data_IF_011229202116
#
_entry.id   IF_011229202116
#
_cell.length_a   1.000
_cell.length_b   1.000
_cell.length_c   1.000
_cell.angle_alpha   90.00
_cell.angle_beta   90.00
_cell.angle_gamma   90.00
#
_symmetry.space_group_name_H-M   'P 1'
#
loop_
_entity.id
_entity.type
_entity.pdbx_description
1 polymer ?
#
# COMPACT_ATOMS: atom_id res chain seq x y z
N UNK A 1 -20.72 -13.62 -25.65
CA UNK A 1 -21.16 -13.70 -24.51
C UNK A 1 -21.67 -14.87 -23.98
N UNK A 2 -22.26 -15.88 -25.04
CA UNK A 2 -23.40 -16.81 -24.33
C UNK A 2 -22.10 -18.02 -23.97
N UNK A 3 -21.35 -18.10 -24.58
CA UNK A 3 -20.02 -19.42 -24.66
C UNK A 3 -19.07 -18.77 -23.39
N UNK A 4 -18.63 -17.82 -23.37
CA UNK A 4 -18.01 -17.05 -21.77
C UNK A 4 -18.62 -17.17 -20.95
N UNK A 5 -19.99 -17.59 -20.66
CA UNK A 5 -20.61 -17.41 -19.43
C UNK A 5 -20.83 -18.91 -18.88
N UNK A 6 -20.66 -20.00 -19.69
CA UNK A 6 -20.90 -21.38 -19.06
C UNK A 6 -19.16 -21.50 -19.05
N UNK A 7 -18.21 -21.03 -19.22
CA UNK A 7 -17.13 -21.39 -18.98
C UNK A 7 -16.77 -20.75 -17.44
N UNK A 8 -17.05 -18.95 -17.68
CA UNK A 8 -17.04 -18.25 -16.34
C UNK A 8 -17.95 -19.25 -14.90
N UNK A 9 -18.95 -19.59 -14.86
CA UNK A 9 -19.93 -20.22 -14.01
C UNK A 9 -18.85 -21.18 -13.51
N UNK A 10 -18.57 -22.53 -14.86
CA UNK A 10 -18.06 -23.24 -14.52
C UNK A 10 -16.29 -22.70 -13.45
N UNK A 11 -15.78 -21.97 -13.75
CA UNK A 11 -14.47 -21.46 -13.25
C UNK A 11 -14.97 -21.08 -11.87
N UNK A 12 -16.16 -20.54 -11.55
CA UNK A 12 -16.19 -20.35 -9.90
C UNK A 12 -17.21 -21.84 -9.42
N UNK A 13 -17.58 -22.34 -9.82
CA UNK A 13 -17.94 -23.45 -8.92
C UNK A 13 -16.54 -24.43 -8.75
N UNK A 14 -15.71 -24.51 -9.20
CA UNK A 14 -14.36 -25.01 -9.24
C UNK A 14 -13.62 -24.45 -8.45
N UNK A 15 -13.23 -23.00 -8.45
CA UNK A 15 -12.91 -21.61 -7.46
C UNK A 15 -13.29 -20.89 -6.74
N UNK A 16 -14.95 -22.00 -5.98
CA UNK A 16 -15.08 -21.00 -4.94
C UNK A 16 -14.33 -19.90 -4.17
N UNK A 17 -14.73 -18.55 -4.05
CA UNK A 17 -13.82 -17.98 -2.90
C UNK A 17 -15.12 -17.34 -2.04
N UNK A 18 -14.38 -17.41 -0.65
CA UNK A 18 -14.75 -16.57 0.39
C UNK A 18 -14.94 -14.92 0.23
N UNK A 19 -13.62 -14.57 -0.39
CA UNK A 19 -13.79 -12.77 -1.09
C UNK A 19 -13.05 -12.87 -2.29
N UNK A 20 -13.52 -11.69 -2.96
CA UNK A 20 -13.27 -11.43 -4.21
C UNK A 20 -11.72 -10.65 -4.07
N UNK A 21 -11.50 -9.96 -3.43
CA UNK A 21 -10.20 -8.79 -3.46
C UNK A 21 -8.97 -9.25 -1.81
N UNK A 22 -8.33 -8.83 -1.92
CA UNK A 22 -7.09 -9.08 -1.05
C UNK A 22 -7.41 -8.30 0.48
N UNK A 23 -7.30 -8.98 1.56
CA UNK A 23 -8.16 -8.61 2.85
C UNK A 23 -7.03 -7.41 3.40
N UNK A 24 -7.81 -6.53 3.83
CA UNK A 24 -7.67 -5.13 4.44
C UNK A 24 -6.82 -5.49 6.27
N UNK A 25 -6.99 -6.89 6.47
CA UNK A 25 -6.73 -7.29 7.79
C UNK A 25 -8.05 -6.26 8.92
N UNK A 26 -9.53 -5.99 8.19
CA UNK A 26 -10.14 -5.13 8.72
C UNK A 26 -11.69 -6.28 8.10
N UNK A 27 -12.00 -7.12 8.77
CA UNK A 27 -13.17 -8.15 8.28
C UNK A 27 -14.33 -7.30 8.30
N UNK A 28 -14.72 -6.40 9.00
CA UNK A 28 -16.24 -4.99 8.98
C UNK A 28 -15.70 -4.30 7.77
N UNK A 29 -14.49 -4.01 7.33
CA UNK A 29 -14.03 -3.03 5.97
C UNK A 29 -13.72 -3.92 5.28
N UNK A 30 -13.70 -4.85 5.17
CA UNK A 30 -13.35 -5.98 3.97
C UNK A 30 -14.77 -6.33 3.38
N UNK A 31 -15.56 -6.53 4.23
CA UNK A 31 -17.28 -6.85 3.77
C UNK A 31 -17.99 -5.42 3.27
N UNK A 32 -17.66 -4.41 3.78
CA UNK A 32 -18.42 -3.07 3.77
C UNK A 32 -17.79 -2.44 2.17
N UNK A 33 -16.74 -2.89 1.57
CA UNK A 33 -16.12 -2.71 0.51
C UNK A 33 -16.49 -3.92 -0.52
N UNK A 34 -16.89 -5.08 -0.36
CA UNK A 34 -17.66 -6.18 -1.42
C UNK A 34 -16.53 -6.84 -1.43
N UNK A 35 -15.82 -6.89 0.11
CA UNK A 35 -14.45 -8.74 0.09
C UNK A 35 -13.02 -8.32 -0.38
N UNK A 36 -13.02 -7.22 0.36
CA UNK A 36 -11.63 -6.55 0.26
C UNK A 36 -11.08 -5.76 -1.11
N UNK A 37 -10.34 -5.32 -0.51
CA UNK A 37 -9.51 -4.64 -2.19
C UNK A 37 -9.07 -5.23 -2.95
N UNK A 38 -9.79 -5.04 -4.41
CA UNK A 38 -10.07 -5.86 -5.89
C UNK A 38 -8.76 -5.59 -6.34
N UNK A 39 -8.34 -6.61 -6.76
CA UNK A 39 -7.40 -6.62 -8.13
C UNK A 39 -7.88 -5.27 -9.19
N UNK A 40 -6.74 -4.21 -10.13
CA UNK A 40 -6.98 -3.63 -11.15
C UNK A 40 -7.73 -2.47 -10.77
N UNK A 41 -7.90 -2.45 -9.49
CA UNK A 41 -8.93 -0.76 -8.67
C UNK A 41 -7.62 -0.33 -8.13
N UNK A 42 -8.29 1.24 -8.00
CA UNK A 42 -7.67 2.33 -7.21
C UNK A 42 -8.73 2.46 -6.19
N UNK A 43 -8.76 2.30 -5.18
CA UNK A 43 -9.15 2.74 -3.80
C UNK A 43 -9.06 3.43 -2.85
N UNK A 44 -9.93 4.79 -3.05
CA UNK A 44 -9.64 6.35 -2.49
C UNK A 44 -9.86 6.17 -1.29
N UNK A 45 -9.32 6.75 0.10
CA UNK A 45 -9.37 6.69 1.40
C UNK A 45 -8.96 8.19 2.35
N UNK A 46 -10.38 8.76 1.87
CA UNK A 46 -10.38 10.14 1.99
C UNK A 46 -11.00 9.79 4.06
N UNK A 47 -9.53 10.54 4.90
CA UNK A 47 -10.03 11.04 6.09
C UNK A 47 -9.45 12.42 6.45
N UNK A 48 -10.41 13.05 7.55
CA UNK A 48 -9.77 14.79 7.85
C UNK A 48 -8.29 14.15 8.13
N UNK A 49 -7.56 15.69 8.97
CA UNK A 49 -6.07 15.55 9.66
C UNK A 49 -6.27 14.71 10.55
N UNK A 50 -5.16 14.14 11.21
CA UNK A 50 -5.11 13.33 12.60
C UNK A 50 -6.40 12.40 12.82
N UNK A 51 -7.14 12.07 12.17
CA UNK A 51 -8.06 10.84 12.30
C UNK A 51 -7.59 9.36 11.97
N UNK A 52 -6.30 9.50 11.70
CA UNK A 52 -5.42 7.73 11.52
C UNK A 52 -5.48 7.24 10.23
N UNK A 53 -5.64 8.20 8.84
CA UNK A 53 -5.30 7.26 7.45
C UNK A 53 -3.68 6.89 7.49
N UNK A 54 -3.06 7.50 7.67
CA UNK A 54 -1.78 7.13 7.73
C UNK A 54 -1.34 5.44 8.16
N UNK A 55 -2.17 5.84 9.99
CA UNK A 55 -1.89 4.79 10.83
C UNK A 55 -2.91 3.24 9.91
N UNK A 56 -4.03 3.58 9.52
CA UNK A 56 -4.90 2.47 8.68
C UNK A 56 -3.71 2.11 7.54
N UNK A 57 -3.45 2.92 6.70
CA UNK A 57 -2.64 2.00 5.60
C UNK A 57 -1.29 1.67 6.28
N UNK A 58 -0.80 1.58 7.21
CA UNK A 58 -0.06 1.45 7.86
C UNK A 58 -0.16 -0.39 8.25
N UNK A 59 -0.87 -0.23 8.82
CA UNK A 59 -1.53 -1.30 9.64
C UNK A 59 -2.10 -2.34 8.21
N UNK A 60 -2.72 -1.68 7.24
CA UNK A 60 -3.25 -2.31 6.20
C UNK A 60 -2.03 -3.05 5.32
N UNK A 61 -1.21 -2.46 5.13
CA UNK A 61 0.01 -2.26 4.45
C UNK A 61 0.95 -3.95 5.37
N UNK A 62 0.77 -3.75 6.67
CA UNK A 62 1.55 -4.69 7.60
C UNK A 62 0.58 -5.96 7.54
N UNK A 63 -0.83 -6.21 7.12
CA UNK A 63 -1.39 -7.14 7.21
C UNK A 63 -1.35 -7.68 5.65
N UNK A 64 -1.08 -6.86 4.64
CA UNK A 64 -0.90 -7.38 3.34
C UNK A 64 0.66 -8.19 3.46
N UNK A 65 1.65 -7.64 3.80
CA UNK A 65 3.11 -7.90 3.50
C UNK A 65 3.33 -8.93 4.42
N UNK A 66 2.74 -8.63 5.57
CA UNK A 66 3.13 -9.54 6.92
C UNK A 66 2.32 -11.11 7.13
N UNK A 67 1.00 -11.31 6.87
CA UNK A 67 0.13 -11.97 6.99
C UNK A 67 -0.24 -13.22 5.45
N UNK A 68 -0.30 -11.96 4.34
CA UNK A 68 -0.62 -12.84 2.78
C UNK A 68 0.53 -13.02 2.58
N UNK A 69 1.66 -11.99 3.02
CA UNK A 69 3.20 -12.14 1.88
C UNK A 69 2.76 -11.67 0.50
N UNK A 70 1.98 -10.64 0.25
CA UNK A 70 2.04 -9.90 -1.09
C UNK A 70 3.24 -8.77 -0.83
N UNK A 71 3.40 -8.91 -2.15
CA UNK A 71 4.52 -7.49 -2.00
C UNK A 71 3.69 -6.15 -1.87
N UNK A 72 4.12 -5.40 -1.08
CA UNK A 72 3.35 -4.41 -0.97
C UNK A 72 4.65 -2.92 -0.64
N UNK A 73 4.46 -1.93 -2.06
CA UNK A 73 5.22 -0.74 -2.04
C UNK A 73 4.36 0.38 -1.00
N UNK A 74 4.88 0.94 -0.24
CA UNK A 74 4.63 2.13 0.23
C UNK A 74 5.20 3.31 -0.20
N UNK A 75 4.41 4.58 -0.67
CA UNK A 75 5.02 5.50 -1.39
C UNK A 75 4.40 7.00 -0.15
N UNK A 76 5.42 8.03 0.29
CA UNK A 76 4.95 9.15 0.83
C UNK A 76 5.40 9.88 0.30
N UNK A 77 4.43 11.24 0.98
CA UNK A 77 4.79 12.32 0.13
C UNK A 77 5.42 12.97 1.17
N UNK A 78 5.60 12.94 2.49
CA UNK A 78 5.79 14.25 3.29
C UNK A 78 7.03 13.49 4.62
N UNK A 79 6.65 12.19 5.15
CA UNK A 79 7.64 11.65 6.00
C UNK A 79 9.12 10.96 5.38
N UNK A 80 10.18 10.90 6.51
CA UNK A 80 10.93 10.84 6.10
C UNK A 80 11.15 8.98 6.22
N UNK A 81 12.11 8.49 6.13
CA UNK A 81 12.34 6.95 6.44
C UNK A 81 12.30 6.34 7.55
N UNK A 82 12.85 7.75 8.76
CA UNK A 82 13.32 7.22 10.15
C UNK A 82 12.54 7.11 10.17
N UNK A 83 11.37 8.44 10.62
CA UNK A 83 9.80 8.51 10.54
C UNK A 83 8.64 6.97 10.40
N UNK A 84 9.32 6.79 9.50
CA UNK A 84 8.06 5.75 9.27
C UNK A 84 8.44 4.49 9.65
N UNK A 85 9.73 4.11 9.59
CA UNK A 85 10.18 2.87 10.19
C UNK A 85 9.97 2.63 12.05
N UNK A 86 10.26 4.30 12.76
CA UNK A 86 9.80 4.38 13.62
C UNK A 86 8.40 4.05 14.16
N UNK A 87 7.45 4.95 13.21
CA UNK A 87 6.17 3.99 13.19
C UNK A 87 5.58 2.32 13.16
N UNK A 88 5.98 1.68 12.19
CA UNK A 88 6.41 0.37 11.91
C UNK A 88 6.61 -0.26 13.01
N UNK A 89 7.50 0.10 13.82
CA UNK A 89 8.52 -0.26 15.44
C UNK A 89 7.64 -0.27 16.40
N UNK A 90 7.23 1.06 16.67
CA UNK A 90 5.92 1.12 17.74
C UNK A 90 4.81 0.55 17.00
N UNK A 91 4.18 0.25 16.76
CA UNK A 91 3.03 -0.88 16.05
C UNK A 91 3.56 -2.21 16.47
N UNK A 92 4.82 -2.70 15.41
CA UNK A 92 4.65 -3.65 16.31
C UNK A 92 5.58 -4.30 17.32
N UNK A 93 6.11 -3.92 17.81
CA UNK A 93 6.36 -4.00 18.99
C UNK A 93 5.47 -3.21 20.68
N UNK A 94 4.66 -2.67 19.73
CA UNK A 94 3.38 -1.87 20.90
C UNK A 94 4.20 -1.16 21.91
N UNK A 95 5.39 -0.43 21.50
CA UNK A 95 5.94 0.95 22.43
C UNK A 95 5.54 2.07 22.03
N UNK A 96 5.29 2.90 22.78
CA UNK A 96 4.79 4.29 22.54
C UNK A 96 6.16 4.81 21.19
N UNK A 97 5.68 5.66 20.34
CA UNK A 97 6.30 5.91 19.08
C UNK A 97 7.74 6.96 19.84
N UNK A 98 7.39 7.74 20.66
CA UNK A 98 8.53 8.74 21.06
C UNK A 98 9.61 8.06 22.27
N UNK A 99 8.94 6.71 23.14
CA UNK A 99 10.15 6.00 23.07
C UNK A 99 11.01 4.97 22.38
N UNK A 100 10.67 5.17 20.99
CA UNK A 100 11.32 4.13 19.67
C UNK A 100 12.10 5.75 19.38
N UNK A 101 11.36 7.10 18.83
CA UNK A 101 12.49 7.54 18.11
C UNK A 101 13.39 8.00 19.08
N UNK A 102 12.64 7.99 20.57
CA UNK A 102 14.19 8.81 21.72
C UNK A 102 14.99 7.55 22.24
N UNK A 103 14.96 6.59 21.63
CA UNK A 103 15.68 5.29 22.02
C UNK A 103 15.54 4.96 23.81
N UNK A 104 14.36 5.58 23.91
CA UNK A 104 14.24 5.34 25.56
C UNK A 104 13.80 4.18 25.68
N UNK A 105 13.23 3.24 24.57
CA UNK A 105 13.07 1.58 25.09
C UNK A 105 14.24 1.34 25.15
N UNK A 106 15.70 1.84 25.54
CA UNK A 106 17.21 1.05 26.06
C UNK A 106 16.70 1.14 27.66
N UNK A 107 15.84 1.15 28.39
CA UNK A 107 15.97 1.39 29.36
C UNK A 107 15.44 0.16 30.36
N UNK A 108 14.70 -0.45 29.33
CA UNK A 108 14.42 -1.85 29.33
C UNK A 108 14.69 -3.15 28.76
N UNK A 109 15.13 -4.10 29.43
CA UNK A 109 15.33 -5.44 28.60
C UNK A 109 14.57 -5.99 27.76
N UNK A 110 13.23 -5.73 28.35
CA UNK A 110 12.42 -6.43 27.62
C UNK A 110 11.55 -5.46 26.46
N UNK A 111 11.81 -4.47 26.23
CA UNK A 111 11.49 -3.24 25.80
C UNK A 111 12.18 -3.38 24.40
N UNK A 112 13.70 -3.97 24.87
CA UNK A 112 15.10 -4.46 23.56
C UNK A 112 14.49 -4.85 22.81
N UNK A 113 14.08 -6.19 23.43
CA UNK A 113 13.87 -7.53 22.89
C UNK A 113 12.51 -7.17 22.06
N UNK A 114 11.33 -6.55 22.45
CA UNK A 114 10.65 -6.60 21.67
C UNK A 114 10.46 -5.59 20.33
N UNK A 115 11.59 -4.26 20.86
CA UNK A 115 12.28 -3.71 19.06
C UNK A 115 12.99 -4.68 18.53
N UNK A 116 14.11 -5.51 19.04
CA UNK A 116 15.07 -6.32 18.30
C UNK A 116 14.09 -6.96 17.28
N UNK A 117 12.63 -7.98 18.01
CA UNK A 117 11.90 -8.75 17.35
C UNK A 117 10.94 -8.03 16.03
N UNK A 118 10.58 -6.96 16.36
CA UNK A 118 10.04 -6.08 15.32
C UNK A 118 10.63 -5.89 14.41
N UNK A 119 11.87 -5.39 14.37
CA UNK A 119 12.79 -4.80 13.47
C UNK A 119 13.07 -6.44 12.44
N UNK A 120 13.52 -7.40 13.37
CA UNK A 120 14.09 -9.06 12.43
C UNK A 120 12.22 -8.92 11.83
N UNK A 121 10.85 -9.14 12.27
CA UNK A 121 10.12 -9.20 11.20
C UNK A 121 9.47 -8.02 10.18
N UNK A 122 9.87 -6.80 10.49
CA UNK A 122 9.74 -5.87 9.78
C UNK A 122 10.93 -6.23 8.16
N UNK A 123 12.21 -6.88 8.53
CA UNK A 123 13.11 -7.27 7.17
C UNK A 123 12.74 -8.68 6.35
N UNK A 124 11.77 -9.49 7.37
CA UNK A 124 11.43 -10.43 6.67
C UNK A 124 9.98 -10.64 5.90
N UNK A 125 9.54 -9.74 6.00
CA UNK A 125 8.07 -9.24 4.80
C UNK A 125 8.79 -8.56 3.74
N UNK A 126 7.91 -8.93 2.56
CA UNK A 126 7.82 -8.15 1.43
C UNK A 126 7.42 -6.62 1.32
N UNK A 127 7.92 -5.80 1.96
CA UNK A 127 7.37 -4.76 2.52
C UNK A 127 8.65 -3.50 1.67
N UNK A 128 8.54 -2.63 1.13
CA UNK A 128 9.11 -1.45 0.67
C UNK A 128 8.56 -0.29 0.52
N UNK A 129 9.60 0.83 1.40
CA UNK A 129 8.74 1.81 1.74
C UNK A 129 10.35 3.21 0.76
N UNK A 130 9.27 4.30 0.40
CA UNK A 130 10.05 5.01 -0.98
C UNK A 130 9.53 6.53 -0.85
N UNK A 131 9.82 7.19 0.00
CA UNK A 131 9.58 9.00 0.05
C UNK A 131 9.73 9.07 -1.40
N UNK A 132 8.81 10.19 -1.70
CA UNK A 132 8.44 10.56 -2.96
C UNK A 132 8.19 11.90 -2.92
N UNK A 133 8.73 12.80 -1.79
CA UNK A 133 8.37 14.09 -1.45
C UNK A 133 9.83 14.68 -2.43
N UNK A 134 9.21 15.78 -3.13
CA UNK A 134 9.29 16.68 -4.20
C UNK A 134 9.87 16.00 -5.66
N UNK A 135 9.59 14.39 -5.74
CA UNK A 135 9.20 14.03 -7.30
C UNK A 135 8.35 14.49 -7.71
N UNK A 136 8.12 14.59 -9.36
CA UNK A 136 7.09 14.55 -10.06
C UNK A 136 6.25 13.88 -10.30
N UNK A 137 5.00 13.77 -10.97
CA UNK A 137 3.93 12.34 -10.71
C UNK A 137 5.13 11.74 -11.68
N UNK A 138 5.50 11.38 -12.88
CA UNK A 138 6.38 10.64 -13.82
C UNK A 138 6.96 9.99 -13.36
N UNK A 139 8.13 10.91 -12.76
CA UNK A 139 8.94 10.29 -11.97
C UNK A 139 8.26 8.95 -10.84
N UNK A 140 7.14 9.44 -10.12
CA UNK A 140 6.72 8.61 -9.39
C UNK A 140 5.60 7.38 -9.63
N UNK A 141 5.54 7.31 -11.06
CA UNK A 141 4.95 6.18 -11.74
C UNK A 141 6.05 5.37 -12.63
N UNK A 142 7.69 6.00 -12.75
CA UNK A 142 8.78 5.20 -12.89
C UNK A 142 8.94 4.25 -12.03
N UNK A 143 8.96 5.01 -10.59
CA UNK A 143 9.61 4.12 -9.24
C UNK A 143 8.55 2.91 -9.02
N UNK A 144 7.04 2.78 -9.64
CA UNK A 144 6.02 1.79 -9.00
C UNK A 144 6.72 0.84 -10.28
N UNK A 145 6.91 1.18 -11.55
CA UNK A 145 7.43 0.18 -12.48
C UNK A 145 8.21 -0.32 -12.46
N UNK A 146 9.10 0.07 -12.12
CA UNK A 146 10.80 -0.49 -11.61
C UNK A 146 10.60 -1.10 -10.41
N UNK A 147 9.57 -1.42 -9.45
CA UNK A 147 9.38 -1.88 -8.17
C UNK A 147 8.77 -3.52 -8.53
N UNK A 148 7.22 -3.22 -9.43
CA UNK A 148 6.93 -4.20 -9.83
C UNK A 148 8.23 -5.27 -10.76
N UNK A 149 8.40 -4.47 -11.64
CA UNK A 149 9.57 -5.56 -12.33
C UNK A 149 10.75 -6.05 -11.52
N UNK A 150 11.46 -5.18 -10.72
CA UNK A 150 12.81 -6.06 -9.59
C UNK A 150 12.23 -6.68 -8.72
N UNK A 151 10.55 -6.59 -8.31
CA UNK A 151 10.46 -7.09 -6.48
C UNK A 151 8.91 -8.38 -6.97
N UNK A 152 8.12 -7.56 -7.45
CA UNK A 152 7.00 -8.39 -7.91
C UNK A 152 6.87 -9.45 -9.20
N UNK A 153 7.40 -8.90 -10.41
CA UNK A 153 7.82 -10.16 -11.23
C UNK A 153 6.43 -10.11 -12.20
N UNK A 154 6.63 -10.83 -12.78
CA UNK A 154 5.23 -11.41 -13.88
C UNK A 154 4.54 -12.88 -13.44
N UNK A 155 3.71 -13.32 -14.07
CA UNK A 155 3.21 -14.76 -14.30
C UNK A 155 3.38 -15.66 -15.83
N UNK A 156 3.22 -16.39 -15.56
CA UNK A 156 3.03 -17.33 -17.36
C UNK A 156 2.68 -16.14 -18.72
N UNK A 157 1.33 -16.14 -18.05
CA UNK A 157 0.67 -15.26 -18.98
C UNK A 157 1.29 -13.43 -19.28
N UNK A 158 2.39 -13.30 -18.29
CA UNK A 158 3.03 -11.66 -18.43
C UNK A 158 2.34 -11.03 -17.54
N UNK A 159 1.00 -11.38 -17.19
CA UNK A 159 0.24 -10.30 -16.21
C UNK A 159 1.01 -10.08 -14.77
N UNK A 160 1.06 -8.87 -14.18
CA UNK A 160 1.91 -8.68 -12.69
C UNK A 160 1.47 -9.64 -11.81
N UNK A 161 2.06 -10.28 -10.78
CA UNK A 161 1.72 -11.07 -9.87
C UNK A 161 1.22 -10.10 -8.84
N UNK A 162 0.08 -10.55 -7.73
CA UNK A 162 -0.21 -9.75 -7.14
C UNK A 162 0.49 -8.92 -6.20
N UNK A 163 0.61 -7.40 -5.96
CA UNK A 163 1.02 -6.74 -5.21
C UNK A 163 -0.03 -5.66 -4.91
N UNK A 164 0.38 -4.59 -4.03
CA UNK A 164 -0.34 -3.46 -3.52
C UNK A 164 0.71 -2.43 -3.48
N UNK A 165 0.27 -1.30 -4.18
CA UNK A 165 1.02 -0.29 -3.42
C UNK A 165 -0.11 0.83 -2.98
N UNK A 166 0.63 1.33 -1.58
CA UNK A 166 -0.35 2.48 -1.26
C UNK A 166 0.41 3.46 -1.75
N UNK A 167 -0.20 4.81 -1.57
CA UNK A 167 0.25 6.43 -1.95
C UNK A 167 -0.23 7.07 -1.12
N UNK A 168 0.45 7.49 0.02
CA UNK A 168 0.09 8.47 1.59
C UNK A 168 1.22 9.87 1.30
N UNK A 169 0.22 10.75 0.74
CA UNK A 169 -1.61 10.83 0.17
C UNK A 169 -1.04 11.51 -0.99
N UNK A 170 -2.41 11.21 -1.74
CA UNK A 170 -2.57 12.17 -3.16
C UNK A 170 -2.55 13.14 -2.82
N UNK A 171 -1.07 14.21 -3.46
CA UNK A 171 -1.34 15.80 -3.38
C UNK A 171 -1.45 16.53 -4.97
N UNK A 172 -1.16 17.67 -4.73
CA UNK A 172 -0.63 18.32 -6.23
C UNK A 172 0.23 18.05 -6.61
N UNK A 173 0.99 17.77 -7.70
CA UNK A 173 2.83 17.41 -8.01
C UNK A 173 2.69 17.90 -9.21
N UNK A 174 3.95 18.59 -9.79
CA UNK A 174 3.56 18.65 -11.09
C UNK A 174 3.78 17.57 -11.48
N UNK A 175 3.38 17.71 -13.31
CA UNK A 175 3.62 16.64 -14.35
C UNK A 175 3.92 17.58 -15.58
N UNK A 176 4.93 17.03 -16.49
CA UNK A 176 5.25 17.52 -17.63
C UNK A 176 4.00 17.21 -18.60
N UNK A 177 3.14 16.30 -18.35
CA UNK A 177 1.80 16.61 -19.65
C UNK A 177 0.87 17.38 -18.85
N UNK A 178 0.89 18.39 -17.80
CA UNK A 178 0.32 19.69 -17.73
C UNK A 178 0.29 20.46 -18.41
N UNK A 179 -0.65 21.05 -18.66
CA UNK A 179 -0.83 22.76 -19.51
C UNK A 179 -0.87 23.57 -18.23
N UNK A 180 0.27 24.79 -18.07
CA UNK A 180 -0.15 25.82 -17.39
C UNK A 180 -1.46 26.14 -16.96
N UNK A 181 -1.81 26.37 -15.48
CA UNK A 181 -3.12 26.89 -15.46
C UNK A 181 -4.65 26.24 -15.26
N UNK A 182 -4.34 24.60 -15.24
CA UNK A 182 -4.83 23.62 -14.61
C UNK A 182 -5.89 24.09 -13.17
N UNK A 183 -7.13 23.61 -13.19
CA UNK A 183 -7.34 23.88 -11.55
C UNK A 183 -7.03 22.72 -11.14
N UNK A 184 -6.58 22.85 -9.20
CA UNK A 184 -6.36 21.69 -8.56
C UNK A 184 -7.49 20.54 -8.58
N UNK A 185 -8.35 20.35 -8.91
CA UNK A 185 -9.52 19.05 -9.08
C UNK A 185 -9.06 18.80 -10.39
N UNK A 186 -8.60 19.51 -11.21
CA UNK A 186 -8.01 18.92 -12.84
C UNK A 186 -7.07 18.36 -12.45
N UNK A 187 -5.97 18.93 -11.99
CA UNK A 187 -4.79 17.85 -11.60
C UNK A 187 -5.45 16.62 -10.81
N UNK A 188 -6.01 16.54 -10.11
CA UNK A 188 -5.90 15.62 -9.09
C UNK A 188 -6.87 14.30 -10.01
N UNK A 189 -7.82 14.64 -10.46
CA UNK A 189 -8.32 14.43 -11.57
C UNK A 189 -7.48 13.48 -12.77
N UNK A 190 -6.71 14.06 -12.77
CA UNK A 190 -5.52 13.64 -13.98
C UNK A 190 -4.85 12.43 -13.04
N UNK A 191 -4.25 12.62 -12.14
CA UNK A 191 -3.31 11.56 -11.40
C UNK A 191 -4.30 10.81 -11.16
N UNK A 192 -5.28 10.66 -10.63
CA UNK A 192 -5.93 9.33 -10.58
C UNK A 192 -6.77 8.79 -11.36
N UNK A 193 -6.56 9.47 -12.77
CA UNK A 193 -6.99 8.79 -14.24
C UNK A 193 -5.48 8.23 -14.68
N UNK A 194 -4.25 8.36 -14.38
CA UNK A 194 -3.50 7.57 -14.40
C UNK A 194 -2.45 7.06 -13.75
N UNK A 195 -3.01 6.13 -12.39
CA UNK A 195 -2.75 5.48 -11.47
C UNK A 195 -4.10 4.41 -11.67
N UNK A 196 -5.19 4.67 -12.54
CA UNK A 196 -6.52 4.10 -12.43
C UNK A 196 -5.46 3.08 -13.58
N UNK A 197 -5.26 3.56 -14.97
CA UNK A 197 -4.38 3.41 -16.29
C UNK A 197 -3.67 2.35 -16.19
N UNK A 198 -2.72 2.57 -14.82
CA UNK A 198 -1.43 1.94 -14.19
C UNK A 198 -1.81 0.40 -13.27
N UNK A 199 -3.44 0.55 -12.99
CA UNK A 199 -3.38 -0.81 -11.88
C UNK A 199 -4.20 -1.36 -12.93
N UNK A 200 -4.81 -1.46 -14.17
CA UNK A 200 -5.47 -2.04 -15.50
C UNK A 200 -4.51 -2.60 -15.95
#
# INVERSE_FOLDING_TARGET
ISEDIEEYINHLIENPSEMLGISSGFPRFDKSIGGGFRRKCVDLIAARPKIGKSMFADNVALHIAGKLKIPVLMLDTEMSKEDHVNRLLANLSDIEINEISTGGFSKSKGKIERVKQAAEQLKSIPYEYITIAGKSFEETLSIMRRWIVKKVGFDENGRTNPCMIVYDYLKLMHSDQMSDGLKEFQILGFQITQLHNFAV
#
